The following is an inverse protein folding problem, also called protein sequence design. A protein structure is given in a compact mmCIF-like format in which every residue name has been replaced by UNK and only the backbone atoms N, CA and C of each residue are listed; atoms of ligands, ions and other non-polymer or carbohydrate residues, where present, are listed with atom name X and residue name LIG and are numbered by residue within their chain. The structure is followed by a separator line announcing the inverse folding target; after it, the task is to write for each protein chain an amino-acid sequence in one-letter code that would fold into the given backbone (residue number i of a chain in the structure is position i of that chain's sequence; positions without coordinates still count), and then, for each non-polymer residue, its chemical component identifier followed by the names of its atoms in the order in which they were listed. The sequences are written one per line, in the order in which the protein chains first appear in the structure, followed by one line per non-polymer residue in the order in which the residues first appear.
data_IF_246277915389
#
_entry.id   IF_246277915389
#
_cell.length_a   1.000
_cell.length_b   1.000
_cell.length_c   1.000
_cell.angle_alpha   90.00
_cell.angle_beta   90.00
_cell.angle_gamma   90.00
#
_symmetry.space_group_name_H-M   'P 1'
#
loop_
_entity.id
_entity.type
_entity.pdbx_description
1 polymer ?
#
# COMPACT_ATOMS: atom_id res chain seq x y z
N UNK A 1 20.11 -14.82 -2.26
CA UNK A 1 19.71 -13.61 -1.00
C UNK A 1 18.10 -14.16 -1.18
N UNK A 2 17.45 -13.61 -1.70
CA UNK A 2 15.84 -13.98 -1.68
C UNK A 2 15.48 -15.21 -2.44
N UNK A 3 15.95 -15.45 -3.31
CA UNK A 3 15.79 -17.22 -3.67
C UNK A 3 16.03 -18.30 -2.50
N UNK A 4 17.20 -17.72 -1.48
CA UNK A 4 18.02 -18.74 -0.08
C UNK A 4 17.08 -18.53 0.65
N UNK A 5 16.17 -17.43 0.78
CA UNK A 5 15.12 -17.35 2.23
C UNK A 5 14.00 -18.41 1.53
N UNK A 6 13.37 -17.28 0.14
CA UNK A 6 12.21 -19.22 -0.04
C UNK A 6 12.69 -20.37 -0.34
N UNK A 7 13.94 -20.59 -0.47
CA UNK A 7 14.26 -21.93 -0.27
C UNK A 7 14.02 -22.47 0.81
N UNK A 8 14.80 -21.60 2.12
CA UNK A 8 15.36 -22.16 3.30
C UNK A 8 13.89 -22.18 3.79
N UNK A 9 12.80 -21.34 3.81
CA UNK A 9 11.40 -21.63 4.39
C UNK A 9 10.40 -22.69 3.74
N UNK A 10 10.78 -23.26 2.39
CA UNK A 10 10.04 -23.99 1.89
C UNK A 10 10.35 -25.15 2.10
N UNK A 11 11.38 -25.66 2.88
CA UNK A 11 11.74 -26.84 3.49
C UNK A 11 11.32 -26.96 4.81
N UNK A 12 11.29 -28.31 5.26
CA UNK A 12 10.71 -29.29 6.24
C UNK A 12 12.37 -28.50 7.05
N UNK A 13 11.68 -28.12 8.65
CA UNK A 13 10.20 -28.68 8.78
C UNK A 13 9.37 -27.29 8.89
N UNK A 14 9.85 -26.07 8.26
CA UNK A 14 9.35 -25.35 8.34
C UNK A 14 7.87 -24.81 7.74
N UNK A 15 8.06 -25.96 6.22
CA UNK A 15 7.42 -26.20 5.36
C UNK A 15 5.62 -25.47 5.39
N UNK A 16 5.79 -23.78 5.40
CA UNK A 16 4.64 -22.93 5.09
C UNK A 16 4.25 -22.67 6.03
N UNK A 17 4.42 -23.33 7.71
CA UNK A 17 3.75 -22.51 8.51
C UNK A 17 3.81 -21.14 8.93
N UNK A 18 4.49 -20.49 8.67
CA UNK A 18 4.69 -19.21 8.89
C UNK A 18 4.20 -18.36 7.65
N UNK A 19 3.51 -17.73 7.37
CA UNK A 19 2.86 -16.31 5.93
C UNK A 19 4.37 -15.44 6.55
N UNK A 20 4.96 -15.11 5.39
CA UNK A 20 6.34 -14.27 5.19
C UNK A 20 6.63 -14.10 3.92
N UNK A 21 7.10 -12.93 3.88
CA UNK A 21 7.60 -12.14 2.59
C UNK A 21 8.98 -11.22 3.08
N UNK A 22 9.29 -11.31 1.74
CA UNK A 22 10.18 -10.28 2.02
C UNK A 22 10.88 -9.86 0.95
N UNK A 23 10.90 -8.12 0.40
CA UNK A 23 10.93 -7.37 -0.84
C UNK A 23 12.24 -6.93 -0.61
N UNK A 24 13.39 -6.55 -1.63
CA UNK A 24 14.32 -5.75 -1.62
C UNK A 24 14.40 -4.80 -3.15
N UNK A 25 13.95 -3.55 -2.06
CA UNK A 25 13.67 -1.98 -2.76
C UNK A 25 15.05 -1.44 -3.12
N UNK A 26 14.97 -0.77 -4.58
CA UNK A 26 16.18 -0.02 -4.89
C UNK A 26 15.34 1.45 -4.41
N UNK A 27 16.17 1.79 -3.51
CA UNK A 27 16.10 3.31 -2.60
C UNK A 27 16.33 4.17 -3.65
N UNK A 28 16.76 4.06 -4.67
CA UNK A 28 17.24 5.42 -5.58
C UNK A 28 15.50 5.75 -6.04
N UNK A 29 14.74 4.39 -6.69
CA UNK A 29 13.61 4.99 -6.85
C UNK A 29 12.87 5.40 -6.20
N UNK A 30 12.79 5.38 -4.82
CA UNK A 30 11.76 6.47 -3.79
C UNK A 30 11.76 7.62 -4.35
N UNK A 31 11.94 8.26 -4.65
CA UNK A 31 11.44 9.75 -5.58
C UNK A 31 10.74 9.65 -6.30
N UNK A 32 11.04 8.67 -7.33
CA UNK A 32 9.54 9.10 -8.30
C UNK A 32 8.26 7.90 -7.79
N UNK A 33 8.68 6.79 -7.09
CA UNK A 33 7.45 6.45 -6.37
C UNK A 33 6.76 7.99 -5.54
N UNK A 34 7.71 8.68 -4.83
CA UNK A 34 7.02 9.58 -3.86
C UNK A 34 6.19 10.38 -4.52
N UNK A 35 6.61 10.98 -5.79
CA UNK A 35 6.18 11.99 -6.95
C UNK A 35 4.97 11.54 -7.22
N UNK A 36 5.00 10.15 -7.58
CA UNK A 36 3.37 9.41 -8.33
C UNK A 36 2.74 9.38 -7.29
N UNK A 37 2.76 8.64 -5.97
CA UNK A 37 2.05 8.56 -5.25
C UNK A 37 1.32 9.92 -4.43
N UNK A 38 2.44 10.89 -4.49
CA UNK A 38 1.85 12.36 -3.73
C UNK A 38 0.59 12.68 -5.08
N UNK A 39 0.71 12.37 -6.19
CA UNK A 39 -0.16 12.87 -7.62
C UNK A 39 -1.30 12.48 -7.26
N UNK A 40 -1.15 10.81 -7.05
CA UNK A 40 -2.69 10.06 -7.13
C UNK A 40 -3.44 10.63 -5.90
N UNK A 41 -2.57 10.53 -4.29
CA UNK A 41 -3.30 10.78 -3.39
C UNK A 41 -3.46 12.41 -3.27
N UNK A 42 -2.96 13.18 -4.15
CA UNK A 42 -3.98 14.39 -4.80
C UNK A 42 -5.12 14.68 -4.95
N UNK A 43 -5.18 13.07 -6.05
CA UNK A 43 -6.43 13.62 -6.77
C UNK A 43 -7.31 13.11 -6.10
N UNK A 44 -7.16 11.64 -5.41
CA UNK A 44 -8.24 11.28 -4.10
C UNK A 44 -8.21 12.19 -3.50
N UNK A 45 -7.98 12.87 -2.76
CA UNK A 45 -8.31 13.97 -1.56
C UNK A 45 -8.83 14.94 -2.53
N UNK A 46 -9.10 15.40 -3.02
CA UNK A 46 -9.56 16.37 -3.75
C UNK A 46 -11.10 15.85 -4.12
N UNK A 47 -11.49 14.83 -4.70
CA UNK A 47 -12.73 13.99 -4.87
C UNK A 47 -12.74 13.23 -3.94
N UNK A 48 -12.29 13.10 -2.18
CA UNK A 48 -12.86 12.30 -0.94
C UNK A 48 -13.97 12.20 -0.54
N UNK A 49 -15.42 12.95 -0.84
CA UNK A 49 -16.55 12.87 -0.96
C UNK A 49 -17.00 11.90 -1.88
N UNK A 50 -16.75 11.93 -3.11
CA UNK A 50 -17.00 10.93 -4.31
C UNK A 50 -16.49 9.82 -4.44
N UNK A 51 -15.59 9.64 -3.77
CA UNK A 51 -14.58 7.89 -3.90
C UNK A 51 -14.50 7.15 -2.42
N UNK A 52 -14.83 7.91 -1.73
CA UNK A 52 -14.78 7.18 0.10
C UNK A 52 -14.83 5.47 0.15
N UNK A 53 -16.27 5.30 -0.52
CA UNK A 53 -16.72 4.22 -0.84
C UNK A 53 -15.70 3.06 -1.67
N UNK A 54 -15.46 3.86 -2.31
CA UNK A 54 -14.33 2.98 -3.51
C UNK A 54 -13.00 2.91 -2.59
N UNK A 55 -12.22 3.69 -2.12
CA UNK A 55 -11.36 3.81 -1.48
C UNK A 55 -11.16 2.87 -0.50
N UNK A 56 -12.39 3.29 0.70
CA UNK A 56 -12.71 1.86 1.84
C UNK A 56 -12.53 0.62 1.13
N UNK A 57 -13.26 0.20 0.13
CA UNK A 57 -13.40 -0.89 -0.55
C UNK A 57 -12.06 -1.45 -1.34
N UNK A 58 -11.32 -0.82 -1.58
CA UNK A 58 -9.72 -1.19 -1.86
C UNK A 58 -9.16 -1.32 -1.04
N UNK A 59 -9.05 -0.80 0.07
CA UNK A 59 -8.21 -0.65 1.16
C UNK A 59 -8.50 -2.25 1.77
N UNK A 60 -9.92 -2.64 1.88
CA UNK A 60 -10.02 -3.73 2.61
C UNK A 60 -9.89 -4.71 1.47
N UNK A 61 -9.71 -4.84 0.23
CA UNK A 61 -9.28 -6.15 -0.66
C UNK A 61 -7.53 -5.74 -0.08
N UNK A 62 -6.67 -5.13 -0.01
CA UNK A 62 -5.14 -4.63 0.16
C UNK A 62 -5.11 -5.05 1.42
N UNK A 63 -5.61 -5.37 2.50
CA UNK A 63 -5.24 -5.76 3.70
C UNK A 63 -5.41 -6.92 3.90
N UNK A 64 -5.78 -7.77 3.17
CA UNK A 64 -5.88 -9.17 3.13
C UNK A 64 -4.52 -10.12 2.64
N UNK A 65 -3.51 -8.85 2.10
CA UNK A 65 -2.20 -9.62 1.39
C UNK A 65 -1.53 -10.00 3.02
N UNK A 66 -1.96 -9.21 4.19
CA UNK A 66 -1.29 -9.59 5.28
C UNK A 66 -1.76 -9.96 6.45
N UNK A 67 -3.28 -10.10 6.44
CA UNK A 67 -4.24 -10.63 7.15
C UNK A 67 -4.18 -9.15 8.60
N UNK A 68 -3.96 -8.09 7.78
CA UNK A 68 -3.45 -6.81 9.25
C UNK A 68 -4.71 -5.80 8.87
N UNK A 69 -5.20 -5.09 10.01
CA UNK A 69 -6.06 -4.03 9.81
C UNK A 69 -5.24 -2.72 9.88
N UNK A 70 -3.85 -2.71 10.20
CA UNK A 70 -3.05 -1.19 10.36
C UNK A 70 -2.38 -1.55 8.86
N UNK A 71 -1.76 -2.07 8.24
CA UNK A 71 -1.48 -2.24 6.84
C UNK A 71 -1.81 -2.43 5.64
N UNK A 72 -1.55 -1.83 4.28
CA UNK A 72 -2.14 -2.48 3.76
C UNK A 72 -1.52 -2.80 2.17
N UNK A 73 -1.27 -3.23 1.41
CA UNK A 73 -0.27 -3.89 0.05
C UNK A 73 -0.49 -2.09 -0.52
N UNK A 74 -0.07 -2.11 -0.69
CA UNK A 74 0.33 -0.18 -1.77
C UNK A 74 -0.10 -0.82 -3.00
N UNK A 75 0.42 -1.75 -3.78
CA UNK A 75 -0.16 -1.80 -5.28
C UNK A 75 -1.34 -2.44 -5.30
N UNK A 76 -1.82 -3.20 -4.43
CA UNK A 76 -3.17 -3.64 -4.26
C UNK A 76 -3.89 -2.47 -4.40
N UNK A 77 -3.54 -1.87 -3.65
CA UNK A 77 -4.60 -0.40 -3.10
C UNK A 77 -4.71 0.37 -4.40
N UNK A 78 -3.56 0.64 -5.06
CA UNK A 78 -3.74 1.53 -6.07
C UNK A 78 -4.66 0.49 -7.51
N UNK A 79 -3.73 -0.52 -7.83
CA UNK A 79 -4.97 -1.80 -8.62
C UNK A 79 -6.32 -1.48 -8.35
N UNK A 80 -6.92 -1.69 -7.09
CA UNK A 80 -8.04 -1.55 -6.96
C UNK A 80 -9.03 -0.44 -6.75
N UNK A 81 -8.18 0.86 -6.72
CA UNK A 81 -8.75 2.33 -6.88
C UNK A 81 -9.30 2.50 -8.26
N UNK A 82 -7.74 1.85 -9.06
CA UNK A 82 -8.00 2.03 -10.72
C UNK A 82 -9.21 1.25 -11.38
N UNK A 83 -9.62 0.20 -10.78
CA UNK A 83 -10.28 -0.32 -11.22
C UNK A 83 -11.76 -0.17 -10.66
N UNK A 84 -11.68 0.61 -9.67
CA UNK A 84 -12.95 0.87 -8.87
C UNK A 84 -13.65 2.34 -8.96
N UNK A 85 -12.49 3.13 -9.65
CA UNK A 85 -12.78 5.12 -10.30
C UNK A 85 -12.69 4.92 -11.46
N UNK A 86 -13.76 5.27 -12.02
CA UNK A 86 -13.90 5.90 -13.63
C UNK A 86 -13.46 7.39 -13.88
N UNK A 87 -12.32 7.63 -13.56
CA UNK A 87 -11.73 8.87 -13.73
C UNK A 87 -10.31 8.44 -14.28
N UNK A 88 -10.34 9.26 -15.56
CA UNK A 88 -9.12 8.68 -16.64
C UNK A 88 -7.89 8.98 -15.43
N UNK A 89 -7.70 10.57 -15.50
CA UNK A 89 -6.44 11.13 -15.06
C UNK A 89 -6.32 10.54 -13.40
N UNK A 90 -7.34 10.29 -12.96
CA UNK A 90 -7.01 8.66 -11.58
C UNK A 90 -6.52 7.79 -11.87
N UNK A 91 -6.93 6.90 -13.27
CA UNK A 91 -6.57 5.50 -13.94
C UNK A 91 -5.16 6.18 -14.42
N UNK A 92 -4.66 6.68 -14.72
CA UNK A 92 -3.53 7.43 -15.34
C UNK A 92 -2.78 7.61 -14.00
N UNK A 93 -3.04 8.24 -13.29
CA UNK A 93 -1.75 8.06 -12.43
C UNK A 93 -1.89 6.91 -11.31
N UNK A 94 -2.69 6.04 -11.40
CA UNK A 94 -2.67 4.58 -10.88
C UNK A 94 -1.49 3.67 -11.62
N UNK A 95 -1.45 3.70 -13.22
CA UNK A 95 -1.10 3.44 -13.82
C UNK A 95 0.91 3.56 -13.67
N UNK A 96 0.89 4.78 -13.53
CA UNK A 96 2.05 5.43 -13.73
C UNK A 96 2.59 4.93 -12.00
N UNK A 97 2.17 5.12 -10.43
CA UNK A 97 2.65 4.45 -9.67
C UNK A 97 2.62 3.07 -9.84
N UNK A 98 1.98 2.07 -10.32
CA UNK A 98 2.07 0.86 -10.25
C UNK A 98 3.33 0.91 -11.18
N UNK A 99 3.81 1.50 -11.65
CA UNK A 99 4.81 1.26 -13.03
C UNK A 99 6.16 1.37 -11.98
N UNK A 100 6.19 2.54 -11.29
CA UNK A 100 7.28 3.20 -10.09
C UNK A 100 7.61 2.58 -9.40
N UNK A 101 6.26 1.27 -8.30
CA UNK A 101 6.80 0.33 -7.47
C UNK A 101 6.76 -0.67 -8.13
N UNK A 102 6.96 -0.99 -9.06
CA UNK A 102 7.58 -2.26 -9.97
C UNK A 102 8.97 -2.08 -10.44
N UNK A 103 9.40 -0.79 -10.61
CA UNK A 103 10.92 -1.12 -10.80
C UNK A 103 11.65 -0.65 -9.44
N UNK A 104 11.06 -0.07 -8.50
CA UNK A 104 11.28 0.06 -6.99
C UNK A 104 11.87 -1.25 -6.65
N UNK A 105 10.86 -2.57 -6.69
CA UNK A 105 11.06 -4.00 -6.31
C UNK A 105 11.81 -4.70 -7.19
N UNK A 106 12.88 -5.22 -6.63
CA UNK A 106 14.43 -5.33 -7.26
C UNK A 106 14.06 -7.08 -6.96
N UNK A 107 13.10 -7.59 -6.03
CA UNK A 107 13.48 -8.82 -5.93
C UNK A 107 12.42 -8.93 -5.22
N UNK A 108 10.95 -10.23 -5.14
CA UNK A 108 10.45 -10.77 -3.64
C UNK A 108 10.45 -12.06 -3.37
N UNK A 109 10.52 -12.45 -2.50
CA UNK A 109 10.84 -14.00 -2.19
C UNK A 109 9.83 -14.43 -0.98
N UNK A 110 8.64 -14.95 -1.30
CA UNK A 110 7.44 -15.48 -0.60
C UNK A 110 7.75 -16.82 -0.30
N UNK A 111 6.98 -17.02 1.01
CA UNK A 111 6.77 -18.59 1.30
C UNK A 111 5.22 -18.99 0.27
N UNK A 112 5.11 -19.99 0.02
CA UNK A 112 3.82 -20.99 -1.01
C UNK A 112 2.84 -20.45 -0.58
N UNK A 113 2.78 -20.19 1.00
CA UNK A 113 1.45 -19.03 1.52
C UNK A 113 0.84 -17.90 1.04
N UNK A 114 1.76 -17.09 0.80
CA UNK A 114 1.91 -15.71 0.69
C UNK A 114 2.31 -15.35 -0.59
N UNK A 115 2.87 -16.55 -1.96
CA UNK A 115 2.74 -15.96 -2.97
C UNK A 115 1.84 -16.02 -3.54
N UNK A 116 1.85 -14.64 -4.44
CA UNK A 116 0.64 -14.26 -5.30
C UNK A 116 -0.35 -13.27 -4.46
N UNK A 117 -0.18 -13.34 -2.93
CA UNK A 117 -1.01 -12.60 -1.91
C UNK A 117 -0.71 -11.32 -1.50
N UNK A 118 1.05 -11.25 -1.59
CA UNK A 118 1.81 -9.82 -1.09
C UNK A 118 2.56 -9.58 -2.71
N UNK A 119 2.44 -8.29 -3.15
CA UNK A 119 2.86 -7.90 -4.26
C UNK A 119 3.86 -6.75 -3.73
N UNK A 120 3.92 -6.03 -2.72
CA UNK A 120 4.57 -4.91 -2.89
C UNK A 120 4.83 -4.65 -1.30
N UNK A 121 5.16 -3.51 -1.05
CA UNK A 121 5.30 -2.55 -0.29
C UNK A 121 4.05 -2.11 0.80
N UNK A 122 3.97 -2.45 2.17
CA UNK A 122 3.18 -1.65 2.89
C UNK A 122 3.25 -0.18 2.86
N UNK A 123 2.07 0.06 3.02
CA UNK A 123 1.50 1.72 3.76
C UNK A 123 0.63 1.72 5.04
N UNK A 124 0.71 2.31 5.66
CA UNK A 124 0.31 2.28 7.01
C UNK A 124 -1.25 2.81 6.79
N UNK A 125 -2.76 2.07 6.79
CA UNK A 125 -3.64 2.63 6.85
C UNK A 125 -5.05 1.75 7.99
N UNK A 126 -4.92 2.19 8.64
CA UNK A 126 -5.66 1.80 9.89
C UNK A 126 -7.16 1.34 9.21
N UNK A 127 -7.85 0.95 9.87
CA UNK A 127 -9.00 -0.03 9.64
C UNK A 127 -10.37 1.08 10.05
N UNK A 128 -9.71 2.07 10.92
CA UNK A 128 -10.89 2.77 12.34
C UNK A 128 -9.57 3.55 12.85
N UNK A 129 -10.48 5.07 13.02
CA UNK A 129 -9.75 6.08 13.45
C UNK A 129 -8.84 6.07 14.45
N UNK A 130 -9.76 5.15 15.33
CA UNK A 130 -9.51 4.67 16.86
C UNK A 130 -8.00 3.86 16.94
N UNK A 131 -7.55 3.48 15.49
CA UNK A 131 -5.81 2.78 15.65
C UNK A 131 -5.06 3.55 15.11
N UNK A 132 -5.64 5.29 14.62
CA UNK A 132 -4.43 6.42 13.73
C UNK A 132 -3.93 6.49 14.93
N UNK A 133 -2.25 6.59 14.91
CA UNK A 133 -0.81 6.87 15.48
C UNK A 133 -0.98 7.91 15.78
N UNK A 134 -0.45 8.98 16.36
CA UNK A 134 0.02 10.02 16.22
C UNK A 134 1.57 10.12 15.88
N UNK A 135 2.31 8.89 16.32
CA UNK A 135 3.79 8.74 16.15
C UNK A 135 4.18 8.29 15.07
N UNK A 136 3.12 7.27 13.98
CA UNK A 136 2.92 7.62 12.85
C UNK A 136 2.65 8.20 12.01
N UNK A 137 1.65 8.99 12.18
CA UNK A 137 1.74 10.58 11.21
C UNK A 137 3.18 11.50 11.35
N UNK A 138 3.34 11.41 12.29
CA UNK A 138 4.58 12.71 12.38
C UNK A 138 5.71 11.86 12.09
N UNK A 139 6.08 10.79 11.72
CA UNK A 139 6.79 9.60 10.53
C UNK A 139 6.63 9.93 9.69
N UNK A 140 5.54 10.11 8.91
CA UNK A 140 5.60 10.26 7.46
C UNK A 140 5.58 11.74 7.08
N UNK A 141 5.28 13.01 7.95
CA UNK A 141 5.83 14.01 8.58
C UNK A 141 6.75 14.37 8.24
N UNK A 142 7.94 13.74 8.76
CA UNK A 142 9.14 13.86 8.98
C UNK A 142 10.09 13.04 7.48
N UNK A 143 9.35 12.37 6.73
CA UNK A 143 10.25 11.81 5.78
C UNK A 143 9.42 12.20 4.16
N UNK A 144 8.94 13.70 4.65
CA UNK A 144 7.97 14.20 3.19
C UNK A 144 7.20 13.49 2.39
N UNK A 145 6.39 12.78 3.50
CA UNK A 145 5.19 12.16 2.98
C UNK A 145 3.98 12.41 3.52
N UNK A 146 3.97 13.78 3.78
CA UNK A 146 3.09 14.13 4.44
C UNK A 146 1.37 14.43 3.93
N UNK A 147 1.57 14.27 2.10
CA UNK A 147 0.56 14.32 1.52
C UNK A 147 -0.52 13.16 1.99
N UNK A 148 0.19 11.90 2.42
CA UNK A 148 -0.52 10.86 3.16
C UNK A 148 -1.44 10.84 4.54
N UNK A 149 -0.77 11.80 5.33
CA UNK A 149 -2.07 12.50 6.39
C UNK A 149 -2.39 13.25 5.92
N UNK A 150 -2.51 13.91 5.40
CA UNK A 150 -3.70 14.77 4.30
C UNK A 150 -4.72 13.91 4.14
N UNK A 151 -4.33 12.99 3.39
CA UNK A 151 -5.24 12.56 2.65
C UNK A 151 -6.11 11.56 4.04
N UNK A 152 -5.38 10.78 5.29
CA UNK A 152 -6.19 9.78 5.69
C UNK A 152 -6.94 10.65 6.86
N UNK A 153 -6.82 11.99 6.92
CA UNK A 153 -7.63 12.80 7.78
C UNK A 153 -8.92 13.18 7.07
N UNK A 154 -8.60 13.67 5.29
CA UNK A 154 -9.48 14.04 4.62
C UNK A 154 -10.40 12.69 4.69
N UNK A 155 -10.11 11.45 4.74
CA UNK A 155 -10.98 10.27 4.69
C UNK A 155 -11.82 9.79 5.67
N UNK A 156 -11.11 10.05 7.29
CA UNK A 156 -11.72 9.81 8.58
C UNK A 156 -13.04 11.07 8.39
N UNK A 157 -12.36 12.26 8.08
CA UNK A 157 -13.84 13.34 7.94
C UNK A 157 -14.29 12.42 7.21
N UNK A 158 -14.37 12.04 6.17
CA UNK A 158 -15.61 11.94 5.03
C UNK A 158 -16.37 10.88 5.64
N UNK A 159 -15.50 10.02 6.54
CA UNK A 159 -16.57 9.08 7.18
C UNK A 159 -16.94 9.32 8.72
N UNK A 160 -17.47 10.51 9.12
CA UNK A 160 -17.97 11.11 10.49
C UNK A 160 -17.23 10.76 11.25
N UNK A 161 -15.70 10.63 11.11
CA UNK A 161 -15.05 10.13 12.10
C UNK A 161 -14.37 10.93 13.28
N UNK A 162 -14.36 12.50 12.32
CA UNK A 162 -13.25 14.10 12.31
C UNK A 162 -14.81 14.87 12.66
#
# INVERSE_FOLDING_TARGET
MVEEFSNYLNRPPYMSEVQTSQAVINVKELCDVGESFEALVGLLTEGMKDYRTQIRNARSLASQAWGNNIYIDLQIFVEEIREGIKVDKIKDACDDLVEDIKEMIVAVGTTMKTEGKVLSVGIYFPSGQNQVSQSRLDMYEEVDLGCWVDFLVAYYTARGHL
#
